data_IF_986366445394
#
_entry.id   IF_986366445394
#
_cell.length_a   1.000
_cell.length_b   1.000
_cell.length_c   1.000
_cell.angle_alpha   90.00
_cell.angle_beta   90.00
_cell.angle_gamma   90.00
#
_symmetry.space_group_name_H-M   'P 1'
#
loop_
_entity.id
_entity.type
_entity.pdbx_description
1 polymer ?
#
# COMPACT_ATOMS: atom_id res chain seq x y z
N UNK A 1 6.26 16.55 -11.29
CA UNK A 1 4.79 17.08 -11.33
C UNK A 1 4.10 17.09 -9.90
N UNK A 2 3.94 18.52 -8.95
CA UNK A 2 3.10 17.99 -8.14
C UNK A 2 1.62 18.88 -7.21
N UNK A 3 0.93 17.86 -7.40
CA UNK A 3 -0.40 19.11 -6.92
C UNK A 3 -0.53 19.01 -6.09
N UNK A 4 -0.84 20.37 -5.48
CA UNK A 4 -1.10 20.72 -4.23
C UNK A 4 -2.41 20.25 -3.31
N UNK A 5 -2.61 19.67 -2.69
CA UNK A 5 -3.36 18.42 -1.82
C UNK A 5 -3.15 17.13 -2.43
N UNK A 6 -2.56 16.79 -2.93
CA UNK A 6 -2.04 15.31 -3.53
C UNK A 6 -1.02 15.34 -3.20
N UNK A 7 -1.12 14.26 -1.77
CA UNK A 7 0.09 13.62 -1.28
C UNK A 7 0.59 11.93 -2.21
N UNK A 8 1.73 11.81 -1.64
CA UNK A 8 2.10 10.34 -2.39
C UNK A 8 1.09 8.83 -2.00
N UNK A 9 0.50 9.13 -0.71
CA UNK A 9 -0.76 8.35 -0.77
C UNK A 9 -2.14 8.44 -1.36
N UNK A 10 -2.27 9.39 -1.99
CA UNK A 10 -3.72 9.85 -2.25
C UNK A 10 -3.09 9.22 -3.79
N UNK A 11 -1.85 9.97 -4.89
CA UNK A 11 -1.68 9.61 -5.46
C UNK A 11 -1.65 7.88 -6.07
N UNK A 12 -0.80 7.35 -5.07
CA UNK A 12 -1.38 5.45 -5.20
C UNK A 12 -2.66 5.32 -5.13
N UNK A 13 -3.47 5.07 -4.36
CA UNK A 13 -4.64 5.14 -3.85
C UNK A 13 -5.38 5.41 -5.37
N UNK A 14 -5.49 6.33 -6.18
CA UNK A 14 -5.90 6.84 -7.20
C UNK A 14 -5.65 5.82 -8.28
N UNK A 15 -4.27 5.93 -8.18
CA UNK A 15 -3.84 4.71 -9.42
C UNK A 15 -4.45 3.38 -9.57
N UNK A 16 -4.58 3.37 -8.22
CA UNK A 16 -5.33 2.12 -7.62
C UNK A 16 -6.77 1.92 -8.15
N UNK A 17 -7.55 2.62 -7.66
CA UNK A 17 -8.84 2.90 -7.57
C UNK A 17 -9.31 3.45 -9.17
N UNK A 18 -8.99 4.32 -9.75
CA UNK A 18 -9.35 5.27 -10.72
C UNK A 18 -8.82 5.45 -12.16
N UNK A 19 -7.08 4.35 -11.97
CA UNK A 19 -6.37 3.87 -13.00
C UNK A 19 -6.46 2.58 -13.58
N UNK A 20 -6.97 1.54 -12.31
CA UNK A 20 -6.64 0.32 -11.99
C UNK A 20 -4.94 -0.39 -12.38
N UNK A 21 -4.12 0.97 -12.08
CA UNK A 21 -2.74 0.22 -12.77
C UNK A 21 -2.49 -0.92 -11.35
N UNK A 22 -2.30 -2.15 -11.76
CA UNK A 22 -2.41 -3.34 -10.45
C UNK A 22 -1.31 -3.13 -10.11
N UNK A 23 0.00 -2.35 -10.28
CA UNK A 23 1.34 -2.30 -9.74
C UNK A 23 1.05 -1.16 -8.66
N UNK A 24 0.16 -0.88 -8.65
CA UNK A 24 -0.17 0.88 -7.16
C UNK A 24 -0.50 0.24 -6.20
N UNK A 25 0.45 0.05 -5.05
CA UNK A 25 0.54 -0.10 -3.53
C UNK A 25 0.59 0.52 -2.63
N UNK A 26 -0.35 0.97 -1.84
CA UNK A 26 -0.62 2.52 -1.11
C UNK A 26 0.22 1.68 0.43
N UNK A 27 1.51 1.71 -0.14
CA UNK A 27 2.64 1.76 1.39
C UNK A 27 2.40 2.13 2.47
N UNK A 28 1.63 3.55 2.47
CA UNK A 28 1.67 4.65 3.70
C UNK A 28 0.39 4.09 4.12
N UNK A 29 -0.58 3.21 3.90
CA UNK A 29 -1.70 3.22 4.11
C UNK A 29 -2.16 2.72 5.87
N UNK A 30 -2.62 3.59 6.39
CA UNK A 30 -2.71 3.33 7.90
C UNK A 30 -3.87 1.96 7.78
N UNK A 31 -5.00 1.57 7.52
CA UNK A 31 -5.79 0.63 6.97
C UNK A 31 -5.28 -1.00 6.30
N UNK A 32 -4.28 -0.71 5.70
CA UNK A 32 -3.26 -1.82 4.86
C UNK A 32 -2.59 -2.18 6.27
N UNK A 33 -1.76 -1.21 6.99
CA UNK A 33 -0.82 -1.57 8.21
C UNK A 33 -2.01 -2.03 9.33
N UNK A 34 -2.86 -2.08 9.17
CA UNK A 34 -3.56 -2.65 10.42
C UNK A 34 -4.07 -3.88 10.04
N UNK A 35 -4.28 -3.91 8.72
CA UNK A 35 -5.15 -5.44 8.32
C UNK A 35 -3.77 -6.28 8.14
N UNK A 36 -2.44 -6.51 7.88
CA UNK A 36 -1.53 -6.71 8.05
C UNK A 36 -0.66 -7.38 9.61
N UNK A 37 -1.21 -6.39 10.49
CA UNK A 37 -0.93 -6.47 11.89
C UNK A 37 -1.90 -7.62 12.39
N UNK A 38 -3.19 -7.84 11.64
CA UNK A 38 -4.01 -8.48 12.13
C UNK A 38 -3.91 -9.85 11.39
N UNK A 39 -3.82 -10.02 10.58
CA UNK A 39 -3.59 -10.87 9.59
C UNK A 39 -2.57 -11.38 9.71
N UNK A 40 -0.96 -11.10 9.58
CA UNK A 40 0.07 -11.75 10.20
C UNK A 40 0.24 -11.92 11.93
N UNK A 41 -0.67 -11.37 12.87
CA UNK A 41 -0.65 -12.00 14.45
C UNK A 41 0.32 -11.04 14.59
N UNK A 42 0.83 -9.80 14.63
CA UNK A 42 2.04 -8.83 14.65
C UNK A 42 1.27 -8.02 15.89
N UNK A 43 2.64 -8.17 17.07
CA UNK A 43 2.59 -7.14 18.45
C UNK A 43 2.32 -5.61 17.95
N UNK A 44 2.73 -5.29 17.18
CA UNK A 44 3.12 -4.24 16.56
C UNK A 44 2.48 -3.78 15.00
N UNK A 45 2.39 -2.32 14.58
CA UNK A 45 2.30 -2.32 13.12
C UNK A 45 3.45 -2.44 12.64
N UNK A 46 3.56 -2.98 11.05
CA UNK A 46 4.62 -3.72 10.30
C UNK A 46 5.34 -2.06 10.04
N UNK A 47 6.81 -2.06 10.17
CA UNK A 47 7.51 -0.54 9.32
C UNK A 47 7.36 -0.77 8.00
N UNK A 48 7.04 0.24 7.17
CA UNK A 48 7.45 0.42 5.85
C UNK A 48 8.36 -0.89 4.85
N UNK A 49 9.71 -0.67 5.70
CA UNK A 49 10.16 -1.57 4.85
C UNK A 49 9.91 -3.44 4.96
N UNK A 50 9.46 -3.54 6.44
CA UNK A 50 8.92 -5.21 6.61
C UNK A 50 7.42 -4.95 5.29
N UNK A 51 6.74 -3.84 5.12
CA UNK A 51 5.39 -4.39 4.24
C UNK A 51 6.15 -3.96 2.41
N UNK A 52 7.36 -3.33 2.27
CA UNK A 52 7.58 -3.58 1.11
C UNK A 52 8.20 -4.63 0.88
N UNK A 53 9.03 -5.25 2.10
CA UNK A 53 9.34 -6.54 1.66
C UNK A 53 7.79 -7.82 1.80
N UNK A 54 6.84 -7.55 2.20
CA UNK A 54 5.92 -8.79 2.38
C UNK A 54 4.79 -8.13 0.46
N UNK A 55 5.44 -7.03 0.15
CA UNK A 55 5.18 -6.48 -0.98
C UNK A 55 5.47 -6.96 -2.42
N UNK A 56 7.21 -7.14 -1.72
CA UNK A 56 7.89 -8.04 -3.04
C UNK A 56 7.76 -9.14 -3.77
N UNK A 57 7.02 -9.92 -3.06
CA UNK A 57 5.78 -11.17 -3.50
C UNK A 57 5.02 -11.15 -4.07
N UNK A 58 4.50 -9.62 -3.93
CA UNK A 58 3.38 -9.52 -4.81
C UNK A 58 3.32 -8.61 -5.75
N UNK A 59 4.44 -8.73 -6.81
CA UNK A 59 5.03 -7.74 -7.79
C UNK A 59 4.45 -7.61 -8.76
N UNK A 60 3.06 -7.11 -9.07
CA UNK A 60 2.68 -6.81 -10.50
C UNK A 60 0.93 -7.71 -9.88
N UNK A 61 0.91 -7.14 -8.84
CA UNK A 61 -0.78 -7.32 -8.63
C UNK A 61 -0.86 -6.42 -7.06
N UNK A 62 0.21 -5.59 -6.75
CA UNK A 62 -0.07 -4.32 -5.29
C UNK A 62 -1.36 -4.36 -5.40
N UNK A 63 -2.40 -3.36 -6.44
CA UNK A 63 -3.32 -3.31 -6.45
C UNK A 63 -4.48 -4.16 -5.87
N UNK A 64 -4.19 -5.25 -5.80
CA UNK A 64 -5.01 -6.84 -5.81
C UNK A 64 -4.75 -7.18 -4.00
N UNK A 65 -3.41 -6.98 -3.86
CA UNK A 65 -3.09 -7.13 -2.12
C UNK A 65 -3.32 -6.41 -0.87
N UNK A 66 -4.25 -5.03 -1.33
CA UNK A 66 -4.21 -3.92 -0.45
C UNK A 66 -6.18 -3.97 -0.40
#
# INVERSE_FOLDING_TARGET
MKIRGIGAWAADYMMMKCLHITSSFPVADVGLHNALKNQLGLERKPAIKEIEEYAAEWKGWGAHAA
#
